data_IF_010927241266
#
_entry.id   IF_010927241266
#
_cell.length_a   1.000
_cell.length_b   1.000
_cell.length_c   1.000
_cell.angle_alpha   90.00
_cell.angle_beta   90.00
_cell.angle_gamma   90.00
#
_symmetry.space_group_name_H-M   'P 1'
#
loop_
_entity.id
_entity.type
_entity.pdbx_description
1 polymer ?
#
# COMPACT_ATOMS: atom_id res chain seq x y z
N UNK A 1 3.36 -6.16 -6.31
CA UNK A 1 3.84 -6.23 -4.80
C UNK A 1 5.08 -7.45 -4.93
N UNK A 2 6.15 -7.40 -4.11
CA UNK A 2 6.84 -8.58 -3.87
C UNK A 2 6.03 -9.09 -2.47
N UNK A 3 5.47 -10.02 -2.21
CA UNK A 3 4.18 -10.23 -1.30
C UNK A 3 5.58 -11.04 -0.15
N UNK A 4 6.36 -11.94 -0.91
CA UNK A 4 6.83 -12.97 0.09
C UNK A 4 8.40 -11.86 0.58
N UNK A 5 9.08 -11.50 -0.08
CA UNK A 5 9.81 -10.80 1.04
C UNK A 5 9.45 -9.72 1.87
N UNK A 6 8.28 -9.34 1.53
CA UNK A 6 7.35 -8.15 3.02
C UNK A 6 6.52 -8.95 3.75
N UNK A 7 6.67 -10.66 3.61
CA UNK A 7 6.11 -11.34 4.32
C UNK A 7 7.01 -11.62 5.40
N UNK A 8 8.40 -11.93 5.14
CA UNK A 8 9.32 -12.55 5.57
C UNK A 8 9.47 -11.27 5.98
N UNK A 9 10.17 -9.86 6.07
CA UNK A 9 10.56 -8.94 6.33
C UNK A 9 9.50 -8.59 7.62
N UNK A 10 8.07 -8.55 7.49
CA UNK A 10 7.28 -8.73 8.93
C UNK A 10 7.37 -9.59 10.05
N UNK A 11 7.62 -10.87 9.44
CA UNK A 11 7.69 -11.79 10.48
C UNK A 11 9.33 -11.43 11.16
N UNK A 12 10.26 -11.11 10.67
CA UNK A 12 11.98 -10.00 11.15
C UNK A 12 11.68 -9.00 12.14
N UNK A 13 10.17 -8.43 12.19
CA UNK A 13 10.01 -7.20 12.60
C UNK A 13 8.84 -7.73 13.79
N UNK A 14 8.61 -8.73 14.07
CA UNK A 14 7.40 -9.54 15.12
C UNK A 14 6.11 -9.51 14.75
N UNK A 15 6.04 -9.12 13.62
CA UNK A 15 4.35 -8.91 13.14
C UNK A 15 3.47 -10.07 13.33
N UNK A 16 2.56 -10.10 14.00
CA UNK A 16 1.77 -11.37 14.14
C UNK A 16 1.13 -11.90 12.66
N UNK A 17 0.70 -12.80 12.64
CA UNK A 17 0.90 -13.54 11.48
C UNK A 17 -0.60 -13.80 10.68
N UNK A 18 -1.42 -13.04 11.55
CA UNK A 18 -2.82 -12.53 11.34
C UNK A 18 -2.83 -10.94 11.13
N UNK A 19 -2.04 -10.44 11.43
CA UNK A 19 -2.05 -8.87 11.08
C UNK A 19 -0.96 -8.59 9.04
N UNK A 20 -0.15 -9.70 9.26
CA UNK A 20 0.72 -10.01 8.16
C UNK A 20 -0.29 -10.18 6.30
N UNK A 21 -0.94 -11.64 6.95
CA UNK A 21 -2.31 -11.24 6.36
C UNK A 21 -3.01 -10.39 6.22
N UNK A 22 -3.32 -9.51 7.15
CA UNK A 22 -4.75 -8.12 6.88
C UNK A 22 -3.40 -7.41 5.85
N UNK A 23 -2.64 -6.98 6.21
CA UNK A 23 -1.54 -5.97 5.29
C UNK A 23 -1.78 -6.20 3.64
N UNK A 24 -0.87 -7.87 3.67
CA UNK A 24 -1.26 -8.15 2.46
C UNK A 24 -2.58 -8.21 1.43
N UNK A 25 -3.93 -8.83 2.20
CA UNK A 25 -5.12 -8.68 1.46
C UNK A 25 -5.26 -7.31 1.19
N UNK A 26 -5.26 -6.27 2.11
CA UNK A 26 -5.22 -4.86 1.51
C UNK A 26 -4.45 -4.31 0.35
N UNK A 27 -3.30 -4.81 0.55
CA UNK A 27 -2.52 -3.77 -0.84
C UNK A 27 -2.68 -4.81 -2.03
N UNK A 28 -3.27 -5.68 -1.96
CA UNK A 28 -3.59 -6.79 -3.23
C UNK A 28 -5.05 -5.89 -3.58
N UNK A 29 -5.74 -6.06 -2.35
CA UNK A 29 -7.11 -5.42 -2.91
C UNK A 29 -7.04 -4.16 -3.74
N UNK A 30 -5.81 -3.06 -2.78
CA UNK A 30 -5.87 -2.37 -3.54
C UNK A 30 -5.53 -2.16 -4.68
N UNK A 31 -4.27 -2.65 -5.37
CA UNK A 31 -3.74 -2.32 -6.88
C UNK A 31 -5.03 -3.15 -7.74
N UNK A 32 -5.56 -3.88 -7.29
CA UNK A 32 -6.92 -4.53 -8.05
C UNK A 32 -8.12 -3.41 -8.19
N UNK A 33 -8.09 -2.10 -7.21
CA UNK A 33 -9.31 -1.13 -7.08
C UNK A 33 -8.75 -0.28 -7.58
N UNK A 34 -7.18 -0.22 -8.20
CA UNK A 34 -6.74 1.06 -8.61
C UNK A 34 -6.10 0.75 -10.37
N UNK A 35 -7.17 -0.08 -11.13
CA UNK A 35 -6.22 -0.38 -12.61
C UNK A 35 -5.60 -1.44 -12.14
N UNK A 36 -5.86 -2.40 -11.45
CA UNK A 36 -4.04 -3.37 -11.02
C UNK A 36 -2.89 -2.78 -11.06
N UNK A 37 -2.80 -1.24 -10.55
CA UNK A 37 -1.47 -0.64 -10.23
C UNK A 37 -0.51 -1.63 -9.63
N UNK A 38 0.79 -1.76 -10.29
CA UNK A 38 1.78 -2.32 -9.93
C UNK A 38 2.56 -0.93 -8.62
N UNK A 39 2.13 -1.20 -7.51
CA UNK A 39 2.61 -0.77 -6.33
C UNK A 39 4.24 -0.86 -5.76
N UNK A 40 5.22 -1.56 -6.83
CA UNK A 40 6.79 -1.24 -6.80
C UNK A 40 6.65 -0.99 -8.22
N UNK A 41 6.31 -0.69 -8.71
CA UNK A 41 6.65 0.22 -10.00
C UNK A 41 6.21 1.90 -9.27
N UNK A 42 5.00 2.10 -8.53
CA UNK A 42 4.93 3.39 -8.23
C UNK A 42 5.92 3.95 -7.86
N UNK A 43 5.87 3.03 -6.45
CA UNK A 43 6.72 3.28 -5.65
C UNK A 43 8.73 4.20 -6.47
N UNK A 44 9.10 3.14 -7.37
CA UNK A 44 9.99 3.54 -7.63
C UNK A 44 9.80 5.15 -9.00
N UNK A 45 8.80 5.27 -9.16
CA UNK A 45 8.32 6.54 -9.86
C UNK A 45 8.50 7.89 -8.97
N UNK A 46 7.30 7.59 -8.12
CA UNK A 46 7.30 9.08 -7.29
C UNK A 46 6.93 8.41 -5.59
N UNK A 47 7.80 7.61 -5.08
CA UNK A 47 7.71 7.34 -3.84
C UNK A 47 6.22 7.30 -2.92
N UNK A 48 5.18 6.79 -3.90
CA UNK A 48 3.99 6.99 -3.83
C UNK A 48 3.74 8.20 -3.48
N UNK A 49 3.60 9.13 -3.79
CA UNK A 49 3.03 10.44 -3.30
C UNK A 49 1.40 10.33 -4.14
N UNK A 50 1.59 9.65 -5.55
CA UNK A 50 0.31 9.76 -6.18
C UNK A 50 -0.74 8.91 -5.34
N UNK A 51 -0.18 7.59 -5.37
CA UNK A 51 -1.08 6.87 -4.24
C UNK A 51 -1.33 7.43 -2.99
N UNK A 52 -0.59 8.53 -2.16
CA UNK A 52 -0.89 8.97 -1.32
C UNK A 52 -2.09 9.92 -1.33
N UNK A 53 -1.77 10.55 -2.40
CA UNK A 53 -3.03 11.72 -2.52
C UNK A 53 -4.50 10.91 -2.74
N UNK A 54 -4.78 9.72 -3.43
CA UNK A 54 -5.67 9.27 -3.16
C UNK A 54 -6.42 8.45 -2.01
N UNK A 55 -5.49 8.76 -1.41
CA UNK A 55 -6.06 8.98 0.50
C UNK A 55 -6.60 10.33 1.35
N UNK A 56 -6.21 11.36 0.28
CA UNK A 56 -6.64 12.70 1.21
C UNK A 56 -8.34 12.74 1.28
N UNK A 57 -8.62 13.22 2.17
CA UNK A 57 -10.41 13.65 2.25
C UNK A 57 -11.32 12.36 2.48
N UNK A 58 -10.30 11.17 3.10
CA UNK A 58 -10.94 9.96 3.06
C UNK A 58 -10.93 9.33 1.15
N UNK A 59 -10.64 9.31 0.49
CA UNK A 59 -10.64 9.60 -0.90
C UNK A 59 -11.72 9.86 -1.53
N UNK A 60 -12.42 11.29 -1.13
CA UNK A 60 -13.07 12.16 -1.52
C UNK A 60 -12.47 13.21 -2.52
N UNK A 61 -11.73 13.04 -2.77
CA UNK A 61 -10.45 14.07 -4.26
C UNK A 61 -10.98 13.53 -5.30
N UNK A 62 -10.36 15.03 -6.54
CA UNK A 62 -10.34 14.71 -7.87
C UNK A 62 -9.11 13.67 -8.30
N UNK A 63 -8.56 12.95 -7.76
CA UNK A 63 -7.40 11.95 -8.20
C UNK A 63 -8.41 10.70 -7.64
N UNK A 64 -9.17 10.24 -6.86
CA UNK A 64 -9.39 9.23 -6.76
C UNK A 64 -10.94 9.03 -7.79
N UNK A 65 -11.11 10.38 -8.28
CA UNK A 65 -12.58 10.32 -8.93
C UNK A 65 -12.21 9.49 -9.98
N UNK A 66 -10.66 9.67 -10.84
CA UNK A 66 -9.92 8.95 -11.94
C UNK A 66 -10.55 7.88 -12.16
N UNK A 67 -10.63 6.69 -11.10
CA UNK A 67 -11.22 5.52 -10.96
C UNK A 67 -12.33 5.48 -11.06
N UNK A 68 -13.18 4.59 -12.21
CA UNK A 68 -14.77 3.87 -12.02
C UNK A 68 -14.93 2.66 -11.47
N UNK A 69 -15.26 2.30 -10.74
CA UNK A 69 -16.06 0.89 -10.14
C UNK A 69 -15.26 0.81 -8.99
N UNK A 70 -14.41 2.05 -8.49
CA UNK A 70 -13.87 1.55 -7.74
C UNK A 70 -14.35 0.57 -6.01
N UNK A 71 -13.81 -0.24 -6.21
CA UNK A 71 -14.01 -1.71 -4.62
C UNK A 71 -13.14 -1.15 -3.38
N UNK A 72 -13.14 -0.05 -3.55
CA UNK A 72 -12.83 1.20 -1.86
C UNK A 72 -13.76 1.13 -0.94
N UNK A 73 -13.99 1.18 0.18
CA UNK A 73 -14.64 1.74 1.06
C UNK A 73 -14.46 3.68 1.25
N UNK A 74 -14.53 4.29 0.26
CA UNK A 74 -14.07 5.91 0.44
C UNK A 74 -15.38 6.42 0.76
N UNK A 75 -14.44 7.17 1.52
CA UNK A 75 -15.12 8.10 2.26
C UNK A 75 -15.58 7.74 3.72
N UNK A 76 -15.19 6.31 4.25
CA UNK A 76 -15.27 5.76 5.96
C UNK A 76 -14.48 5.91 5.86
N UNK A 77 -13.83 5.51 7.77
CA UNK A 77 -12.90 5.37 8.38
C UNK A 77 -12.07 4.30 7.96
N UNK A 78 -12.79 2.92 7.50
CA UNK A 78 -11.79 1.99 6.82
C UNK A 78 -11.44 2.18 5.94
N UNK A 79 -11.14 3.33 5.34
CA UNK A 79 -10.23 3.57 4.16
C UNK A 79 -8.67 4.07 4.75
N UNK A 80 -9.00 4.02 5.71
CA UNK A 80 -7.16 4.22 6.29
C UNK A 80 -6.35 3.46 6.96
N UNK A 81 -7.17 1.87 6.66
CA UNK A 81 -6.29 0.76 7.06
C UNK A 81 -5.78 0.39 5.71
N UNK A 82 -6.00 0.91 4.28
CA UNK A 82 -5.37 0.76 3.53
C UNK A 82 -4.11 1.56 2.89
N UNK A 83 -3.96 2.99 3.37
CA UNK A 83 -3.10 4.00 3.75
C UNK A 83 -1.89 3.53 4.37
N UNK A 84 -2.83 2.68 5.72
CA UNK A 84 -1.87 2.01 6.98
C UNK A 84 -0.86 1.17 6.11
N UNK A 85 -1.47 0.30 5.14
CA UNK A 85 -0.96 -1.20 4.83
C UNK A 85 0.13 -0.81 3.75
N UNK A 86 -0.35 0.43 2.94
CA UNK A 86 0.81 1.29 2.08
C UNK A 86 1.93 1.68 2.49
N UNK A 87 1.97 2.43 3.77
CA UNK A 87 2.94 2.81 4.64
C UNK A 87 3.71 1.99 4.96
N UNK A 88 3.23 0.80 5.46
CA UNK A 88 4.04 -0.19 5.89
C UNK A 88 4.54 -1.04 4.88
N UNK A 89 4.23 -1.58 3.45
CA UNK A 89 5.02 -1.58 2.73
C UNK A 89 6.27 -0.49 2.11
N UNK A 90 5.78 0.89 2.32
CA UNK A 90 6.29 1.89 2.20
C UNK A 90 7.88 1.58 3.41
N UNK A 91 7.92 1.36 4.39
CA UNK A 91 8.90 1.70 5.31
C UNK A 91 9.93 -0.04 4.79
N UNK A 92 9.09 -0.83 4.58
CA UNK A 92 9.76 -2.32 3.96
C UNK A 92 10.83 -1.82 2.82
N UNK A 93 10.48 -1.09 2.02
CA UNK A 93 11.04 -0.91 0.89
C UNK A 93 12.38 0.41 1.15
N UNK A 94 11.64 1.40 1.81
CA UNK A 94 13.06 1.45 2.63
C UNK A 94 14.01 0.89 3.38
N UNK A 95 13.80 0.25 4.14
CA UNK A 95 14.92 -0.09 4.93
C UNK A 95 15.41 -1.15 4.14
N UNK A 96 14.89 -1.99 3.38
CA UNK A 96 15.68 -2.61 2.25
C UNK A 96 16.67 -1.63 1.07
N UNK A 97 16.30 -0.28 0.83
CA UNK A 97 17.20 0.41 0.49
C UNK A 97 18.78 0.35 1.21
N UNK A 98 18.07 1.20 2.60
CA UNK A 98 19.54 0.86 3.29
C UNK A 98 20.29 0.30 3.90
N UNK A 99 20.02 -1.26 3.38
CA UNK A 99 20.52 -2.43 4.33
C UNK A 99 21.39 -2.88 3.02
N UNK A 100 21.84 -2.01 1.47
CA UNK A 100 22.56 -2.76 1.04
C UNK A 100 23.83 -1.54 0.96
N UNK A 101 24.92 -2.12 1.26
CA UNK A 101 26.27 -1.56 1.13
C UNK A 101 26.41 -1.32 -0.46
N UNK A 102 26.93 -0.36 -0.94
CA UNK A 102 27.55 0.44 -2.05
C UNK A 102 28.57 -0.63 -2.47
#
# INVERSE_FOLDING_TARGET
MNEMEFRQWLSENDVPKKIQSDFVSRLKRFERAIENCDIDEQYRSDKYQYLFSLFQNKGINDNMKKYKNVDLPIGKYQFSTFKHALNKYKQFLEEGLTSKPV
#
